data_IF_496398983820
#
_entry.id   IF_496398983820
#
_cell.length_a   1.000
_cell.length_b   1.000
_cell.length_c   1.000
_cell.angle_alpha   90.00
_cell.angle_beta   90.00
_cell.angle_gamma   90.00
#
_symmetry.space_group_name_H-M   'P 1'
#
loop_
_entity.id
_entity.type
_entity.pdbx_description
1 polymer ?
#
# COMPACT_ATOMS: atom_id res chain seq x y z
N UNK A 1 -12.76 11.03 -6.94
CA UNK A 1 -12.34 9.86 -5.95
C UNK A 1 -10.84 9.05 -5.69
N UNK A 2 -10.99 8.98 -4.48
CA UNK A 2 -9.55 8.46 -4.11
C UNK A 2 -9.98 6.97 -3.61
N UNK A 3 -8.68 5.92 -3.48
CA UNK A 3 -8.91 4.63 -2.85
C UNK A 3 -7.83 4.31 -1.97
N UNK A 4 -8.36 3.73 -0.81
CA UNK A 4 -7.56 3.09 0.60
C UNK A 4 -7.04 1.48 -0.01
N UNK A 5 -5.92 1.71 0.23
CA UNK A 5 -5.15 0.25 0.42
C UNK A 5 -4.56 -0.26 1.69
N UNK A 6 -5.71 -0.86 2.35
CA UNK A 6 -5.05 -1.63 3.63
C UNK A 6 -4.16 -2.57 3.28
N UNK A 7 -2.92 -2.60 3.88
CA UNK A 7 -2.10 -4.19 3.46
C UNK A 7 -1.69 -4.26 5.31
N UNK A 8 -0.94 -5.80 4.44
CA UNK A 8 -0.26 -6.49 5.74
C UNK A 8 0.53 -7.16 5.64
N UNK A 9 1.64 -7.34 6.06
CA UNK A 9 2.52 -8.71 5.79
C UNK A 9 2.53 -9.68 6.10
N UNK A 10 2.26 -10.59 5.35
CA UNK A 10 2.56 -11.89 5.59
C UNK A 10 3.67 -12.37 5.49
N UNK A 11 4.35 -12.32 6.60
CA UNK A 11 5.54 -13.06 6.94
C UNK A 11 6.07 -13.89 8.33
N UNK A 12 6.58 -15.10 8.09
CA UNK A 12 6.93 -15.84 9.66
C UNK A 12 7.70 -14.73 10.11
N UNK A 13 7.85 -14.91 11.51
CA UNK A 13 8.73 -13.70 11.97
C UNK A 13 10.36 -13.64 11.96
N UNK A 14 10.79 -15.09 11.58
CA UNK A 14 11.85 -14.67 11.01
C UNK A 14 12.33 -13.74 9.82
N UNK A 15 11.20 -13.65 9.02
CA UNK A 15 11.94 -13.50 7.49
C UNK A 15 11.23 -11.72 7.71
N UNK A 16 9.93 -11.60 8.77
CA UNK A 16 8.83 -10.62 8.54
C UNK A 16 10.36 -8.76 8.60
N UNK A 17 11.44 -9.06 9.29
CA UNK A 17 12.05 -7.74 8.98
C UNK A 17 12.84 -6.98 7.49
N UNK A 18 13.40 -8.74 6.63
CA UNK A 18 13.83 -8.45 5.62
C UNK A 18 12.50 -8.33 4.94
N UNK A 19 11.49 -8.89 5.39
CA UNK A 19 9.98 -8.32 4.02
C UNK A 19 9.92 -7.43 3.51
N UNK A 20 9.84 -6.91 5.35
CA UNK A 20 9.35 -5.36 5.55
C UNK A 20 10.08 -4.57 4.69
N UNK A 21 11.16 -4.18 5.11
CA UNK A 21 12.55 -3.55 4.11
C UNK A 21 12.35 -3.77 3.13
N UNK A 22 11.89 -4.86 2.13
CA UNK A 22 12.11 -4.87 0.77
C UNK A 22 10.90 -3.93 0.28
N UNK A 23 9.82 -4.39 0.87
CA UNK A 23 8.33 -3.28 0.17
C UNK A 23 8.55 -2.13 0.72
N UNK A 24 8.75 -1.83 1.59
CA UNK A 24 9.12 0.12 1.75
C UNK A 24 10.19 0.80 0.98
N UNK A 25 11.60 -0.08 0.53
CA UNK A 25 12.10 -0.12 -0.13
C UNK A 25 11.45 0.17 -1.63
N UNK A 26 10.83 -0.75 -1.76
CA UNK A 26 10.25 -0.83 -3.27
C UNK A 26 9.84 0.32 -3.38
N UNK A 27 8.51 0.48 -2.20
CA UNK A 27 7.26 1.27 -2.19
C UNK A 27 8.18 2.47 -2.47
N UNK A 28 8.85 2.96 -1.51
CA UNK A 28 9.62 4.38 -1.63
C UNK A 28 10.33 5.07 -3.10
N UNK A 29 10.62 3.62 -3.75
CA UNK A 29 10.94 3.99 -5.19
C UNK A 29 9.83 3.94 -6.62
N UNK A 30 8.46 4.06 -5.90
CA UNK A 30 7.26 4.46 -6.46
C UNK A 30 6.93 5.49 -6.59
N UNK A 31 5.76 6.33 -7.82
CA UNK A 31 5.27 7.33 -7.00
C UNK A 31 4.11 7.56 -6.03
N UNK A 32 3.88 6.70 -5.67
CA UNK A 32 2.96 6.00 -4.64
C UNK A 32 3.22 6.87 -3.06
N UNK A 33 4.88 6.70 -3.05
CA UNK A 33 5.59 7.29 -1.91
C UNK A 33 5.34 8.78 -1.62
N UNK A 34 4.93 9.39 -2.30
CA UNK A 34 4.74 10.84 -2.47
C UNK A 34 3.60 11.22 -1.62
N UNK A 35 2.23 10.69 -1.01
CA UNK A 35 1.28 10.34 -0.93
C UNK A 35 0.67 11.02 0.38
N UNK A 36 -0.07 11.87 0.25
CA UNK A 36 -0.44 12.14 1.73
C UNK A 36 -0.92 11.41 2.71
N UNK A 37 -1.32 10.54 2.83
CA UNK A 37 -1.88 9.62 3.84
C UNK A 37 -1.44 8.27 3.68
N UNK A 38 -0.23 8.27 4.18
CA UNK A 38 0.41 7.04 4.29
C UNK A 38 0.54 6.23 6.14
N UNK A 39 0.06 5.54 6.77
CA UNK A 39 0.28 5.09 7.94
C UNK A 39 1.35 3.80 7.23
N UNK A 40 1.49 3.02 8.75
CA UNK A 40 2.10 1.87 8.30
C UNK A 40 1.58 0.52 7.84
N UNK A 41 0.07 0.83 7.36
CA UNK A 41 -0.61 -0.24 7.05
C UNK A 41 -1.76 0.30 5.72
N UNK A 42 -1.75 1.58 5.66
CA UNK A 42 -2.88 2.23 4.75
C UNK A 42 -2.26 3.28 3.85
N UNK A 43 -2.87 3.14 2.66
CA UNK A 43 -1.69 4.22 1.52
C UNK A 43 -3.57 4.67 0.83
N UNK A 44 -3.23 5.40 0.81
CA UNK A 44 -4.63 6.68 0.06
C UNK A 44 -3.69 7.03 -0.99
N UNK A 45 -4.53 6.56 -2.39
CA UNK A 45 -3.63 7.11 -3.80
C UNK A 45 -5.11 7.37 -4.60
N UNK A 46 -4.68 8.60 -4.76
CA UNK A 46 -5.35 9.54 -6.34
C UNK A 46 -6.21 8.23 -7.44
N UNK A 47 -7.23 8.58 -7.79
CA UNK A 47 -7.71 7.35 -9.14
C UNK A 47 -7.03 7.36 -9.84
N UNK A 48 -6.16 8.25 -10.67
CA UNK A 48 -5.61 8.02 -12.17
C UNK A 48 -4.37 7.65 -11.45
N UNK A 49 -3.97 6.84 -10.25
CA UNK A 49 -2.93 6.10 -9.89
C UNK A 49 -3.30 4.88 -9.04
N UNK A 50 -4.84 4.76 -9.99
CA UNK A 50 -5.13 3.18 -9.65
C UNK A 50 -4.06 2.10 -10.03
N UNK A 51 -4.05 2.02 -10.81
CA UNK A 51 -3.29 1.28 -12.10
C UNK A 51 -1.51 0.70 -11.38
N UNK A 52 -1.42 2.00 -11.18
CA UNK A 52 0.63 1.47 -10.46
C UNK A 52 0.52 1.37 -9.30
N UNK A 53 -1.14 1.38 -7.76
CA UNK A 53 -0.82 0.94 -7.06
C UNK A 53 -1.36 -0.82 -7.56
N UNK A 54 -2.52 -0.86 -7.79
CA UNK A 54 -2.90 -1.80 -8.01
C UNK A 54 -1.56 -2.94 -8.71
N UNK A 55 -0.75 -2.46 -9.63
CA UNK A 55 0.18 -3.21 -10.35
C UNK A 55 1.12 -3.29 -8.85
N UNK A 56 1.63 -2.56 -8.35
CA UNK A 56 2.60 -2.65 -6.84
C UNK A 56 2.13 -3.72 -6.23
N UNK A 57 0.52 -3.64 -5.29
CA UNK A 57 0.15 -4.76 -4.54
C UNK A 57 0.06 -6.11 -5.58
N UNK A 58 -0.28 -6.03 -6.52
CA UNK A 58 -0.35 -7.62 -7.28
C UNK A 58 1.09 -7.94 -6.95
N UNK A 59 2.22 -7.42 -7.77
CA UNK A 59 3.26 -8.00 -7.01
C UNK A 59 4.07 -8.09 -5.92
N UNK A 60 2.99 -7.91 -4.86
CA UNK A 60 3.57 -7.88 -3.64
C UNK A 60 2.54 -8.92 -2.78
N UNK A 61 1.69 -9.62 -3.65
CA UNK A 61 0.33 -10.11 -3.60
C UNK A 61 0.91 -11.80 -2.78
N UNK A 62 2.17 -12.27 -2.39
CA UNK A 62 2.60 -13.85 -1.78
C UNK A 62 2.63 -13.29 -0.59
N UNK A 63 3.30 -11.96 -0.39
CA UNK A 63 4.01 -11.54 0.74
C UNK A 63 3.10 -10.57 1.45
N UNK A 64 1.75 -10.24 1.09
CA UNK A 64 1.33 -9.03 2.22
C UNK A 64 -0.77 -10.00 1.86
N UNK A 65 -1.23 -8.97 2.70
CA UNK A 65 -2.46 -9.38 2.30
C UNK A 65 -2.89 -7.60 1.87
N UNK A 66 -3.95 -7.44 0.59
CA UNK A 66 -4.26 -6.11 0.62
C UNK A 66 -5.86 -5.80 0.07
N UNK A 67 -6.36 -4.92 0.99
CA UNK A 67 -7.77 -4.84 0.44
C UNK A 67 -7.65 -3.53 0.36
N UNK A 68 -8.97 -3.20 -0.55
CA UNK A 68 -8.93 -2.18 -1.55
C UNK A 68 -10.40 -1.59 -1.22
N UNK A 69 -10.82 -0.11 -1.00
CA UNK A 69 -11.57 0.51 -0.74
C UNK A 69 -12.04 1.76 -2.23
N UNK A 70 -12.79 2.13 -2.99
CA UNK A 70 -13.26 3.62 -3.22
C UNK A 70 -13.77 4.21 -2.31
N UNK A 71 -13.92 5.85 -2.17
CA UNK A 71 -13.58 6.44 -1.19
C UNK A 71 -14.62 7.98 -2.22
N UNK A 72 -15.27 8.17 -1.89
CA UNK A 72 -15.54 9.79 -2.45
C UNK A 72 -15.09 11.00 -1.53
N UNK A 73 -15.57 10.59 -0.10
CA UNK A 73 -14.89 11.58 0.33
C UNK A 73 -14.02 11.27 1.62
N UNK A 74 -13.39 11.68 2.59
CA UNK A 74 -12.43 11.30 3.75
C UNK A 74 -12.61 12.32 4.69
N UNK A 75 -13.19 12.26 5.67
CA UNK A 75 -13.67 12.95 7.21
C UNK A 75 -12.52 12.55 7.86
N UNK A 76 -11.20 13.46 8.21
CA UNK A 76 -10.60 13.24 9.18
C UNK A 76 -11.21 13.80 10.51
N UNK A 77 -11.43 13.08 11.81
CA UNK A 77 -12.18 12.98 12.84
C UNK A 77 -10.69 13.62 13.92
#
# INVERSE_FOLDING_TARGET
>A
MMILYFYDIRAKVKDYNTLKRRFYYHLARTQLSKKSWRTKSVLLVEDKMELEADAFFKKWKPAIICYKAKTDDLVEI
#
